data_IF_142879067532
#
_entry.id   IF_142879067532
#
_cell.length_a   1.000
_cell.length_b   1.000
_cell.length_c   1.000
_cell.angle_alpha   90.00
_cell.angle_beta   90.00
_cell.angle_gamma   90.00
#
_symmetry.space_group_name_H-M   'P 1'
#
loop_
_entity.id
_entity.type
_entity.pdbx_description
1 polymer ?
#
# COMPACT_ATOMS: atom_id res chain seq x y z
N UNK A 1 40.04 -31.95 -20.39
CA UNK A 1 40.82 -33.14 -21.18
C UNK A 1 42.28 -33.32 -20.24
N UNK A 2 42.60 -32.61 -19.82
CA UNK A 2 44.02 -32.00 -19.09
C UNK A 2 44.87 -33.52 -17.98
N UNK A 3 44.03 -34.82 -17.75
CA UNK A 3 44.52 -35.57 -17.33
C UNK A 3 44.64 -37.39 -18.32
N UNK A 4 44.65 -37.09 -19.66
CA UNK A 4 45.05 -37.84 -20.32
C UNK A 4 45.75 -37.61 -21.35
N UNK A 5 46.89 -36.89 -20.98
CA UNK A 5 47.88 -36.22 -21.85
C UNK A 5 49.77 -36.44 -20.99
N UNK A 6 50.60 -36.77 -21.00
CA UNK A 6 51.79 -36.49 -20.61
C UNK A 6 52.74 -35.95 -21.63
N UNK A 7 52.69 -35.01 -21.23
CA UNK A 7 53.46 -33.84 -21.84
C UNK A 7 55.02 -33.94 -22.30
N UNK A 8 55.33 -34.65 -20.79
CA UNK A 8 56.96 -35.02 -20.81
C UNK A 8 57.08 -36.36 -21.36
N UNK A 9 56.14 -37.35 -21.76
CA UNK A 9 56.50 -38.46 -22.07
C UNK A 9 56.49 -38.74 -23.61
N UNK A 10 55.38 -37.67 -24.07
CA UNK A 10 54.69 -37.30 -25.18
C UNK A 10 54.01 -38.68 -25.61
N UNK A 11 53.13 -38.81 -24.27
CA UNK A 11 51.96 -40.32 -24.53
C UNK A 11 50.67 -39.45 -24.00
N UNK A 12 49.59 -39.86 -25.12
CA UNK A 12 48.43 -39.80 -24.70
C UNK A 12 47.84 -41.43 -24.53
N UNK A 13 46.74 -41.09 -23.43
CA UNK A 13 46.09 -42.28 -22.48
C UNK A 13 44.37 -42.34 -23.15
N UNK A 14 44.19 -43.25 -23.84
CA UNK A 14 43.29 -43.29 -24.46
C UNK A 14 41.99 -43.95 -22.86
N UNK A 15 41.23 -42.54 -22.88
CA UNK A 15 40.15 -42.63 -21.89
C UNK A 15 39.25 -44.07 -21.72
N UNK A 16 38.82 -44.43 -22.84
CA UNK A 16 38.17 -46.07 -22.63
C UNK A 16 38.84 -47.47 -22.60
N UNK A 17 40.27 -47.29 -23.58
CA UNK A 17 41.10 -48.80 -23.73
C UNK A 17 41.89 -48.77 -23.13
N UNK A 18 42.81 -47.55 -22.19
CA UNK A 18 43.62 -46.88 -21.69
C UNK A 18 45.12 -47.66 -22.04
N UNK A 19 44.91 -47.54 -23.75
CA UNK A 19 46.33 -48.39 -24.34
C UNK A 19 46.81 -46.21 -24.79
N UNK A 20 48.01 -46.21 -24.98
CA UNK A 20 48.77 -45.61 -24.69
C UNK A 20 49.26 -45.40 -26.41
N UNK A 21 49.03 -44.11 -26.49
CA UNK A 21 49.26 -43.63 -28.10
C UNK A 21 50.09 -42.31 -27.96
N UNK A 22 51.42 -42.76 -28.97
CA UNK A 22 52.09 -41.16 -29.06
C UNK A 22 51.78 -40.04 -29.32
N UNK A 23 52.00 -39.00 -29.05
CA UNK A 23 51.24 -37.38 -29.16
C UNK A 23 52.11 -36.66 -30.16
N UNK A 24 51.56 -35.97 -31.12
CA UNK A 24 52.37 -35.66 -32.28
C UNK A 24 53.03 -34.28 -32.01
N UNK A 25 54.62 -33.95 -32.62
CA UNK A 25 55.73 -33.19 -32.18
C UNK A 25 55.18 -32.01 -32.21
N UNK A 26 53.85 -31.54 -32.69
CA UNK A 26 53.10 -30.14 -32.48
C UNK A 26 52.26 -30.28 -31.93
N UNK A 27 51.44 -31.01 -31.00
CA UNK A 27 50.66 -31.38 -30.36
C UNK A 27 49.49 -31.95 -30.20
N UNK A 28 48.46 -32.66 -29.36
CA UNK A 28 47.39 -33.18 -29.35
C UNK A 28 46.45 -32.37 -30.50
N UNK A 29 46.54 -31.09 -30.89
CA UNK A 29 45.69 -30.15 -32.03
C UNK A 29 45.89 -30.91 -33.27
N UNK A 30 47.58 -32.12 -33.38
CA UNK A 30 47.80 -32.61 -34.72
C UNK A 30 47.15 -33.65 -34.51
N UNK A 31 46.39 -34.14 -33.93
CA UNK A 31 45.94 -36.03 -34.20
C UNK A 31 44.82 -35.93 -35.38
N UNK A 32 44.53 -36.84 -35.74
CA UNK A 32 43.66 -36.90 -37.28
C UNK A 32 42.79 -36.48 -36.63
N UNK A 33 41.61 -35.46 -37.32
CA UNK A 33 40.68 -35.06 -36.68
C UNK A 33 39.15 -35.96 -37.32
N UNK A 34 38.61 -36.07 -36.39
CA UNK A 34 37.35 -37.45 -36.64
C UNK A 34 36.11 -36.62 -37.94
N UNK A 35 36.80 -37.24 -38.96
CA UNK A 35 35.90 -36.83 -40.13
C UNK A 35 34.46 -37.35 -39.72
N UNK A 36 33.78 -37.85 -39.23
CA UNK A 36 32.39 -38.20 -38.50
C UNK A 36 31.77 -37.16 -38.32
N UNK A 37 32.75 -36.65 -36.98
CA UNK A 37 31.86 -35.41 -36.46
C UNK A 37 32.57 -34.19 -37.20
N UNK A 38 33.38 -33.97 -37.84
CA UNK A 38 33.77 -32.76 -38.94
C UNK A 38 32.19 -32.87 -39.95
N UNK A 39 31.60 -33.78 -40.68
CA UNK A 39 30.55 -34.31 -41.55
C UNK A 39 29.28 -33.85 -40.25
N UNK A 40 29.49 -34.53 -39.42
CA UNK A 40 27.98 -33.74 -38.37
C UNK A 40 27.89 -32.03 -38.30
N UNK A 41 29.49 -31.46 -38.41
CA UNK A 41 29.22 -30.32 -38.34
C UNK A 41 29.17 -29.22 -39.63
N UNK A 42 29.29 -30.15 -40.56
CA UNK A 42 29.26 -30.00 -42.46
C UNK A 42 27.56 -29.80 -42.78
N UNK A 43 27.34 -30.53 -41.84
CA UNK A 43 25.32 -30.72 -42.47
C UNK A 43 24.80 -29.99 -43.02
N UNK A 44 25.16 -28.55 -42.46
CA UNK A 44 23.90 -27.61 -42.58
C UNK A 44 24.75 -26.83 -43.94
N UNK A 45 25.89 -27.52 -44.33
CA UNK A 45 26.81 -26.81 -45.44
C UNK A 45 26.07 -27.47 -46.71
N UNK A 46 25.77 -28.66 -46.76
CA UNK A 46 25.32 -29.77 -47.51
C UNK A 46 23.61 -29.47 -47.60
N UNK A 47 23.15 -28.53 -47.16
CA UNK A 47 21.57 -28.37 -47.30
C UNK A 47 21.35 -27.88 -49.10
N UNK A 48 20.20 -29.05 -49.01
CA UNK A 48 19.25 -29.01 -50.45
C UNK A 48 18.41 -28.19 -50.30
N UNK A 49 17.82 -27.79 -51.08
CA UNK A 49 16.40 -27.00 -51.44
C UNK A 49 15.62 -27.22 -50.68
N UNK A 50 15.50 -28.97 -50.63
CA UNK A 50 13.93 -30.18 -50.19
C UNK A 50 14.80 -29.62 -48.96
N UNK A 51 15.64 -29.49 -47.83
CA UNK A 51 15.91 -29.95 -46.84
C UNK A 51 16.35 -28.41 -45.93
N UNK A 52 16.97 -27.42 -46.60
CA UNK A 52 17.16 -26.61 -46.28
C UNK A 52 15.82 -25.19 -45.02
N UNK A 53 14.90 -25.61 -45.39
CA UNK A 53 14.08 -24.96 -44.27
C UNK A 53 13.68 -25.74 -42.75
N UNK A 54 14.07 -27.57 -42.96
CA UNK A 54 13.87 -27.99 -42.07
C UNK A 54 15.44 -28.30 -41.23
N UNK A 55 16.46 -27.59 -41.85
CA UNK A 55 17.37 -27.30 -41.37
C UNK A 55 17.71 -26.17 -40.49
N UNK A 56 17.27 -24.86 -41.26
CA UNK A 56 17.22 -24.10 -40.63
C UNK A 56 16.16 -23.85 -39.17
N UNK A 57 14.79 -24.33 -39.34
CA UNK A 57 14.06 -24.52 -38.01
C UNK A 57 14.98 -25.35 -36.99
N UNK A 58 15.42 -26.10 -37.58
CA UNK A 58 16.22 -27.38 -36.34
C UNK A 58 17.76 -26.24 -35.66
N UNK A 59 18.45 -25.63 -36.81
CA UNK A 59 19.30 -24.77 -36.00
C UNK A 59 18.72 -23.70 -34.91
N UNK A 60 17.84 -23.02 -35.70
CA UNK A 60 16.67 -21.95 -34.94
C UNK A 60 16.09 -22.50 -33.66
N UNK A 61 15.99 -23.88 -33.11
CA UNK A 61 15.46 -24.28 -32.17
C UNK A 61 16.14 -25.13 -31.49
N UNK A 62 17.68 -25.23 -32.22
CA UNK A 62 19.05 -25.43 -31.17
C UNK A 62 19.28 -24.24 -30.58
N UNK A 63 19.13 -23.22 -30.88
CA UNK A 63 19.72 -21.73 -30.54
C UNK A 63 18.81 -21.15 -29.28
N UNK A 64 17.43 -21.48 -29.52
CA UNK A 64 16.86 -20.97 -28.10
C UNK A 64 17.51 -21.35 -27.18
N UNK A 65 17.26 -19.70 -26.45
CA UNK A 65 17.21 -19.94 -24.63
C UNK A 65 16.59 -20.73 -24.05
N UNK A 66 16.46 -21.53 -22.61
CA UNK A 66 15.85 -22.18 -22.05
C UNK A 66 14.87 -21.42 -20.49
N UNK A 67 13.66 -20.63 -20.78
CA UNK A 67 13.25 -19.85 -19.67
C UNK A 67 13.91 -20.21 -18.96
N UNK A 68 14.01 -19.46 -17.38
CA UNK A 68 14.42 -19.63 -16.42
C UNK A 68 12.68 -19.41 -15.28
N UNK A 69 11.72 -20.18 -16.07
CA UNK A 69 10.49 -20.11 -15.15
C UNK A 69 9.77 -21.36 -15.51
N UNK A 70 9.56 -21.51 -17.09
CA UNK A 70 9.12 -22.73 -17.60
C UNK A 70 10.24 -23.80 -18.01
N UNK A 71 11.19 -23.90 -18.22
CA UNK A 71 12.55 -24.35 -18.52
C UNK A 71 12.07 -24.32 -19.96
N UNK A 72 11.29 -24.52 -20.88
CA UNK A 72 11.19 -24.63 -22.35
C UNK A 72 11.80 -23.73 -23.07
N UNK A 73 12.71 -24.44 -24.36
CA UNK A 73 12.97 -23.69 -24.80
C UNK A 73 12.39 -22.38 -26.04
N UNK A 74 13.00 -21.22 -26.01
CA UNK A 74 11.99 -20.17 -26.41
C UNK A 74 12.31 -18.86 -26.32
N UNK A 75 12.48 -18.10 -27.40
CA UNK A 75 12.67 -16.60 -27.30
C UNK A 75 12.43 -16.33 -26.32
N UNK A 76 13.81 -15.40 -25.73
CA UNK A 76 13.66 -14.96 -24.02
C UNK A 76 13.91 -13.12 -24.61
N UNK A 77 12.69 -12.31 -23.91
CA UNK A 77 12.89 -11.14 -23.69
C UNK A 77 13.11 -10.56 -22.42
N UNK A 78 13.33 -9.29 -22.53
CA UNK A 78 13.77 -8.52 -20.88
C UNK A 78 11.92 -8.43 -20.52
N UNK A 79 11.99 -8.78 -19.61
CA UNK A 79 11.00 -7.73 -18.59
C UNK A 79 11.14 -7.03 -18.14
N UNK A 80 10.49 -5.59 -18.91
CA UNK A 80 10.11 -4.16 -18.62
C UNK A 80 9.85 -3.88 -17.38
N UNK A 81 9.67 -4.47 -15.94
CA UNK A 81 9.54 -4.25 -14.69
C UNK A 81 10.51 -4.92 -14.06
N UNK A 82 11.26 -6.12 -14.16
CA UNK A 82 12.09 -6.46 -13.46
C UNK A 82 13.78 -6.89 -13.83
N UNK A 83 13.81 -6.58 -15.33
CA UNK A 83 14.29 -6.97 -16.25
C UNK A 83 14.92 -8.15 -16.35
N UNK A 84 14.04 -9.15 -15.89
CA UNK A 84 13.97 -10.80 -15.97
C UNK A 84 13.67 -10.81 -17.13
N UNK A 85 14.62 -12.37 -17.61
CA UNK A 85 14.61 -12.73 -19.32
C UNK A 85 13.91 -13.76 -19.13
N UNK A 86 12.61 -14.09 -19.84
CA UNK A 86 11.66 -15.08 -19.91
C UNK A 86 10.70 -15.22 -21.09
N UNK A 87 10.22 -16.13 -21.00
CA UNK A 87 9.48 -16.61 -22.58
C UNK A 87 8.06 -15.53 -22.32
N UNK A 88 7.59 -15.70 -23.50
CA UNK A 88 6.28 -14.53 -23.97
C UNK A 88 5.23 -15.01 -22.62
N UNK A 89 4.29 -16.29 -22.68
CA UNK A 89 3.75 -16.91 -21.56
C UNK A 89 3.57 -16.55 -20.17
N UNK A 90 5.34 -16.86 -19.69
CA UNK A 90 5.69 -16.50 -18.43
C UNK A 90 5.68 -14.97 -18.36
N UNK A 91 6.14 -13.90 -19.09
CA UNK A 91 6.01 -12.62 -19.14
C UNK A 91 4.59 -12.50 -18.93
N UNK A 92 3.59 -12.41 -20.01
CA UNK A 92 2.60 -12.39 -20.08
C UNK A 92 1.21 -12.74 -18.99
N UNK A 93 2.23 -13.87 -17.93
CA UNK A 93 1.47 -14.53 -16.68
C UNK A 93 2.01 -13.82 -15.65
N UNK A 94 3.43 -12.84 -15.53
CA UNK A 94 3.66 -11.99 -14.55
C UNK A 94 2.99 -10.72 -14.66
N UNK A 95 3.13 -9.86 -15.96
CA UNK A 95 2.43 -8.64 -15.91
C UNK A 95 0.46 -8.62 -15.57
N UNK A 96 0.32 -9.88 -15.53
CA UNK A 96 -1.18 -10.02 -15.28
C UNK A 96 -1.42 -10.19 -13.71
N UNK A 97 -0.39 -10.67 -13.17
CA UNK A 97 -0.19 -10.59 -11.34
C UNK A 97 0.30 -9.42 -11.12
N UNK A 98 1.04 -9.11 -11.86
CA UNK A 98 1.22 -7.29 -11.23
C UNK A 98 0.06 -6.38 -11.46
N UNK A 99 -0.61 -6.68 -12.38
CA UNK A 99 -2.42 -5.84 -12.37
C UNK A 99 -2.92 -6.00 -11.56
N UNK A 100 -2.76 -7.55 -11.02
CA UNK A 100 -4.00 -8.12 -10.20
C UNK A 100 -3.48 -7.21 -8.66
N UNK A 101 -2.31 -7.23 -8.22
CA UNK A 101 -1.67 -6.35 -7.31
C UNK A 101 -1.75 -5.21 -6.94
N UNK A 102 -1.94 -4.13 -8.08
CA UNK A 102 -2.16 -3.38 -8.29
C UNK A 102 -3.34 -2.43 -8.35
N UNK A 103 -4.29 -3.77 -8.88
CA UNK A 103 -5.99 -3.75 -8.45
C UNK A 103 -6.03 -4.07 -7.28
N UNK A 104 -5.62 -4.72 -5.96
CA UNK A 104 -5.57 -4.71 -5.12
C UNK A 104 -5.35 -3.77 -3.86
N UNK A 105 -3.87 -2.85 -4.66
CA UNK A 105 -3.85 -1.93 -3.92
C UNK A 105 -4.69 -0.70 -3.77
N UNK A 106 -4.89 -0.64 -5.32
CA UNK A 106 -5.84 0.82 -4.97
C UNK A 106 -7.40 0.49 -4.15
N UNK A 107 -8.01 -0.99 -4.24
CA UNK A 107 -8.84 -1.01 -3.80
C UNK A 107 -9.13 -0.98 -1.84
N UNK A 108 -7.76 -1.25 -1.65
CA UNK A 108 -7.30 -1.02 -0.27
C UNK A 108 -7.29 0.45 0.15
N UNK A 109 -6.93 1.57 -0.68
CA UNK A 109 -7.25 2.59 -0.57
C UNK A 109 -8.48 3.36 -0.71
N UNK A 110 -8.91 3.23 -1.75
CA UNK A 110 -10.42 3.62 -1.79
C UNK A 110 -11.43 2.80 -0.51
N UNK A 111 -11.30 1.54 -0.23
CA UNK A 111 -11.96 1.08 1.07
C UNK A 111 -11.36 1.93 2.16
N UNK A 112 -10.08 2.13 2.61
CA UNK A 112 -9.71 3.45 3.53
C UNK A 112 -9.94 4.95 3.41
N UNK A 113 -9.91 5.43 2.17
CA UNK A 113 -10.80 6.88 1.87
C UNK A 113 -12.19 7.05 2.55
N UNK A 114 -13.09 5.75 1.95
CA UNK A 114 -14.39 5.64 2.44
C UNK A 114 -14.43 5.63 3.86
N UNK A 115 -13.74 4.78 4.78
CA UNK A 115 -13.88 4.66 5.71
C UNK A 115 -13.32 5.99 6.64
N UNK A 116 -12.10 6.65 5.90
CA UNK A 116 -12.22 7.65 6.93
C UNK A 116 -13.24 9.04 6.36
N UNK A 117 -13.49 8.91 5.86
CA UNK A 117 -14.79 9.93 4.60
C UNK A 117 -16.48 9.76 5.89
N UNK A 118 -16.55 8.45 6.21
CA UNK A 118 -17.58 8.03 7.23
C UNK A 118 -16.98 8.93 8.90
N UNK A 119 -15.92 8.65 9.15
CA UNK A 119 -15.86 8.96 10.08
C UNK A 119 -15.64 10.59 10.38
N UNK A 120 -15.12 10.88 9.12
CA UNK A 120 -14.81 12.82 9.33
C UNK A 120 -16.66 13.25 9.19
N UNK A 121 -17.70 12.24 8.83
CA UNK A 121 -18.99 12.91 8.45
C UNK A 121 -19.62 12.66 10.15
N UNK A 122 -19.33 11.27 10.54
CA UNK A 122 -19.77 11.16 12.39
C UNK A 122 -19.13 12.13 13.22
N UNK A 123 -17.95 12.87 12.74
CA UNK A 123 -17.75 13.76 13.33
C UNK A 123 -18.18 15.24 13.65
N UNK A 124 -18.73 15.56 12.05
CA UNK A 124 -19.47 16.74 11.81
C UNK A 124 -20.38 16.66 12.37
N UNK A 125 -21.46 15.42 12.20
CA UNK A 125 -22.96 15.35 13.11
C UNK A 125 -22.66 15.27 14.43
N UNK A 126 -21.48 14.89 15.47
CA UNK A 126 -21.34 15.05 16.82
C UNK A 126 -21.19 16.33 17.22
N UNK A 127 -20.40 17.32 16.59
CA UNK A 127 -20.10 18.79 16.74
C UNK A 127 -21.36 19.43 16.92
N UNK A 128 -21.94 19.06 15.52
CA UNK A 128 -23.13 19.82 15.06
C UNK A 128 -24.00 19.74 15.97
N UNK A 129 -24.72 18.52 16.69
CA UNK A 129 -25.63 17.74 17.62
C UNK A 129 -25.07 18.40 19.23
N UNK A 130 -23.52 18.62 19.39
CA UNK A 130 -23.08 19.26 20.49
C UNK A 130 -23.17 20.99 20.42
N UNK A 131 -22.73 21.69 19.59
CA UNK A 131 -22.94 23.15 19.25
C UNK A 131 -24.56 23.39 19.51
N UNK A 132 -25.76 22.49 18.71
CA UNK A 132 -27.34 22.57 18.61
C UNK A 132 -28.02 22.68 20.57
N UNK A 133 -27.02 21.48 21.19
CA UNK A 133 -27.52 21.71 22.64
C UNK A 133 -27.09 22.53 23.89
N UNK A 134 -25.45 23.06 22.99
CA UNK A 134 -24.96 24.10 23.92
C UNK A 134 -25.56 25.36 23.52
N UNK A 135 -25.83 25.53 22.80
CA UNK A 135 -26.77 26.87 22.08
C UNK A 135 -28.26 26.99 22.53
N UNK A 136 -28.60 25.68 22.65
CA UNK A 136 -29.72 26.16 23.38
C UNK A 136 -30.02 25.71 24.87
N UNK A 137 -28.80 24.95 25.39
CA UNK A 137 -28.62 25.05 27.38
C UNK A 137 -28.27 27.02 27.62
N UNK A 138 -27.13 27.55 26.74
CA UNK A 138 -27.40 29.28 26.89
C UNK A 138 -28.49 29.90 26.79
N UNK A 139 -29.28 29.47 26.14
CA UNK A 139 -30.40 30.14 25.45
C UNK A 139 -31.31 30.13 26.55
N UNK A 140 -31.40 28.84 27.18
CA UNK A 140 -32.31 28.97 28.09
C UNK A 140 -32.29 29.17 29.40
N UNK A 141 -30.89 29.43 29.67
CA UNK A 141 -30.03 29.33 30.92
C UNK A 141 -30.27 31.61 30.93
N UNK A 142 -29.53 32.07 29.46
CA UNK A 142 -30.28 33.46 29.74
C UNK A 142 -31.47 33.59 30.06
N UNK A 143 -32.79 33.09 29.35
CA UNK A 143 -34.36 33.36 29.06
C UNK A 143 -34.15 33.27 30.87
N UNK A 144 -33.96 32.51 31.65
CA UNK A 144 -34.31 32.44 33.36
C UNK A 144 -33.74 33.55 33.80
N UNK A 145 -31.83 33.74 33.64
CA UNK A 145 -31.65 34.77 34.13
C UNK A 145 -32.08 36.21 33.80
N UNK A 146 -32.90 36.40 32.57
CA UNK A 146 -33.83 37.51 32.46
C UNK A 146 -34.92 37.74 32.94
N UNK A 147 -35.57 36.36 33.28
CA UNK A 147 -36.65 36.98 34.28
C UNK A 147 -36.09 37.07 36.13
N UNK A 148 -35.24 36.13 36.41
CA UNK A 148 -34.62 36.82 37.68
C UNK A 148 -34.45 38.04 37.98
N UNK A 149 -33.71 38.59 36.59
CA UNK A 149 -33.17 40.12 36.82
C UNK A 149 -34.55 41.58 36.70
N UNK A 150 -35.88 40.58 35.88
CA UNK A 150 -36.98 41.69 36.00
C UNK A 150 -37.90 41.32 37.41
N UNK A 151 -37.84 40.38 37.78
CA UNK A 151 -38.40 40.08 39.30
C UNK A 151 -37.73 40.86 40.43
N UNK A 152 -36.24 40.78 40.13
CA UNK A 152 -35.12 41.43 41.33
C UNK A 152 -35.35 42.87 41.08
N UNK A 153 -35.87 43.36 39.68
CA UNK A 153 -36.09 44.77 39.57
C UNK A 153 -37.24 45.53 40.20
N UNK A 154 -38.05 44.55 40.07
CA UNK A 154 -39.64 44.65 40.38
C UNK A 154 -39.59 44.59 41.60
N UNK A 155 -38.84 43.99 42.61
CA UNK A 155 -38.89 43.54 44.30
C UNK A 155 -38.48 44.87 44.71
N UNK A 156 -37.04 45.47 43.76
CA UNK A 156 -36.34 46.67 44.06
C UNK A 156 -37.27 47.95 44.46
N UNK A 157 -37.52 48.40 43.10
CA UNK A 157 -38.87 49.02 43.01
C UNK A 157 -39.97 48.71 43.88
N UNK A 158 -40.40 47.53 44.37
CA UNK A 158 -41.47 47.42 45.52
C UNK A 158 -41.13 48.64 46.56
N UNK A 159 -39.34 48.03 47.47
CA UNK A 159 -38.81 48.57 48.31
C UNK A 159 -38.66 49.70 48.11
N UNK A 160 -37.86 50.32 47.46
CA UNK A 160 -38.15 51.66 47.07
C UNK A 160 -39.45 52.47 47.45
N UNK A 161 -40.58 52.20 47.08
CA UNK A 161 -41.90 52.63 47.31
C UNK A 161 -42.26 52.34 48.67
N UNK A 162 -42.32 51.30 48.95
CA UNK A 162 -42.33 51.39 50.80
C UNK A 162 -41.18 52.13 51.59
N UNK A 163 -40.44 52.16 51.72
CA UNK A 163 -39.26 53.02 52.00
C UNK A 163 -39.54 54.24 51.72
N UNK A 164 -39.63 55.15 50.91
CA UNK A 164 -40.52 56.32 50.62
C UNK A 164 -41.92 56.57 51.72
N UNK A 165 -42.54 55.74 51.48
CA UNK A 165 -44.06 55.85 52.56
C UNK A 165 -44.89 55.49 51.34
N UNK A 166 -44.61 55.71 50.04
CA UNK A 166 -45.85 55.82 48.65
C UNK A 166 -46.68 54.81 49.24
N UNK A 167 -46.18 53.13 49.81
CA UNK A 167 -46.58 51.53 49.75
C UNK A 167 -46.59 51.41 51.25
N UNK A 168 -48.24 50.80 51.79
CA UNK A 168 -48.22 49.88 53.07
C UNK A 168 -47.63 48.46 52.74
N UNK A 169 -46.73 47.84 53.34
CA UNK A 169 -46.35 46.43 53.00
C UNK A 169 -46.23 45.85 54.59
N UNK A 170 -46.22 44.51 54.31
CA UNK A 170 -46.91 43.63 55.90
C UNK A 170 -45.21 43.09 56.10
N UNK A 171 -44.60 43.45 57.08
CA UNK A 171 -43.58 42.11 57.72
C UNK A 171 -43.00 41.10 56.88
N UNK A 172 -44.07 39.95 56.54
CA UNK A 172 -43.97 38.81 55.71
C UNK A 172 -43.66 38.90 54.04
N UNK A 173 -44.35 40.15 53.60
CA UNK A 173 -43.85 40.39 52.56
C UNK A 173 -42.21 40.72 52.38
N UNK A 174 -41.85 41.56 53.37
CA UNK A 174 -40.38 41.94 53.25
C UNK A 174 -39.18 40.74 53.65
N UNK A 175 -39.88 39.54 54.15
CA UNK A 175 -39.41 38.24 54.49
C UNK A 175 -39.19 38.11 53.56
N UNK A 176 -40.11 37.61 52.46
CA UNK A 176 -40.22 37.03 51.26
C UNK A 176 -39.15 37.86 50.45
N UNK A 177 -39.34 38.86 49.99
CA UNK A 177 -38.39 39.59 49.50
C UNK A 177 -36.88 39.38 49.55
N UNK A 178 -36.69 39.58 51.04
CA UNK A 178 -35.14 39.25 51.55
C UNK A 178 -35.02 37.82 51.33
N UNK A 179 -35.86 36.80 51.49
CA UNK A 179 -35.08 34.94 51.11
C UNK A 179 -34.67 35.42 49.65
N UNK A 180 -36.01 35.76 48.65
CA UNK A 180 -35.64 35.91 47.10
C UNK A 180 -34.35 36.37 46.67
N UNK A 181 -34.44 37.73 47.12
CA UNK A 181 -32.52 38.40 47.12
C UNK A 181 -31.42 37.71 48.06
N UNK A 182 -31.73 36.70 48.55
CA UNK A 182 -30.57 36.49 49.51
C UNK A 182 -30.54 34.67 48.67
N UNK A 183 -31.52 34.21 48.46
CA UNK A 183 -31.27 32.81 47.27
C UNK A 183 -30.72 33.66 46.08
N UNK A 184 -31.18 34.29 45.27
CA UNK A 184 -30.57 34.78 44.01
C UNK A 184 -28.91 35.19 44.02
N UNK A 185 -28.58 35.98 45.22
CA UNK A 185 -27.17 36.47 45.36
C UNK A 185 -26.47 35.21 45.02
N UNK A 186 -27.18 34.35 46.13
CA UNK A 186 -26.30 32.93 46.62
C UNK A 186 -26.50 31.92 45.20
N UNK A 187 -27.00 31.87 44.20
CA UNK A 187 -27.35 31.58 43.18
C UNK A 187 -26.65 31.98 42.32
N UNK A 188 -25.85 33.50 42.09
CA UNK A 188 -24.86 34.18 41.44
C UNK A 188 -23.39 33.88 42.16
N UNK A 189 -23.24 34.00 43.38
CA UNK A 189 -22.34 33.38 43.90
C UNK A 189 -21.66 32.29 43.49
N UNK A 190 -22.55 31.19 43.16
CA UNK A 190 -22.41 29.61 42.59
C UNK A 190 -22.19 29.54 41.36
N UNK A 191 -22.51 30.88 40.42
CA UNK A 191 -22.64 30.64 39.29
C UNK A 191 -21.03 31.08 38.38
N UNK A 192 -20.54 29.41 38.39
CA UNK A 192 -18.62 29.71 37.63
C UNK A 192 -19.08 29.14 36.11
N UNK A 193 -18.76 30.49 35.45
CA UNK A 193 -18.40 29.83 33.96
C UNK A 193 -17.46 29.01 34.21
N UNK A 194 -17.12 28.26 33.77
CA UNK A 194 -16.32 27.27 32.90
C UNK A 194 -16.37 27.04 31.78
#
# INVERSE_FOLDING_TARGET
>A
MDNCVDLVHRVLKCPECRAEHPVPYEGVKNFQSNYTLTGFLDIHLQATDDNAAQLEAYIQRYNLERCKICEEKAVLDICAHCEKRACSDCRATHLEMLKRDLTRVKEYFRRYYRELKKREEMFIEEIETFNATETRLMRNLRDVLEIESSNMSEGCAYLEAALKGEREVQDSELVKLKNVFSDGLEYLRNFQVN
#
